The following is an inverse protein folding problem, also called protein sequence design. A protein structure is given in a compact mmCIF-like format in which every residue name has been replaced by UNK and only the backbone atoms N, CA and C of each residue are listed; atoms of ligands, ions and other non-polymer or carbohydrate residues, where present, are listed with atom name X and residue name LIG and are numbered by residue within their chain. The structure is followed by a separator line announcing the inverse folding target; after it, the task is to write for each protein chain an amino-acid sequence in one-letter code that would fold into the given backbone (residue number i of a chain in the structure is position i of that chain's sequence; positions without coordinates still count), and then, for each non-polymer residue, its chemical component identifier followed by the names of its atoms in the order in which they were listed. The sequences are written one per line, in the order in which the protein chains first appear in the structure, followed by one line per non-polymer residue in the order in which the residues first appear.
data_IF_479039428780
#
_entry.id   IF_479039428780
#
_cell.length_a   1.000
_cell.length_b   1.000
_cell.length_c   1.000
_cell.angle_alpha   90.00
_cell.angle_beta   90.00
_cell.angle_gamma   90.00
#
_symmetry.space_group_name_H-M   'P 1'
#
loop_
_entity.id
_entity.type
_entity.pdbx_description
1 polymer ?
#
# COMPACT_ATOMS: atom_id res chain seq x y z
N UNK A 1 29.75 -10.68 9.03
CA UNK A 1 28.38 -9.70 9.62
C UNK A 1 28.84 -8.73 10.37
N UNK A 2 28.46 -7.93 9.41
CA UNK A 2 28.47 -6.69 9.49
C UNK A 2 28.01 -6.03 10.97
N UNK A 3 28.86 -5.09 11.80
CA UNK A 3 28.38 -4.73 12.87
C UNK A 3 27.96 -3.69 13.39
N UNK A 4 27.54 -2.90 11.45
CA UNK A 4 27.00 -1.77 11.55
C UNK A 4 25.58 -1.71 11.58
N UNK A 5 25.11 -1.86 11.18
CA UNK A 5 23.39 -2.61 11.60
C UNK A 5 23.04 -2.42 12.94
N UNK A 6 23.98 -2.61 14.05
CA UNK A 6 23.09 -2.93 15.47
C UNK A 6 24.03 -1.35 16.04
N UNK A 7 24.52 -0.68 15.75
CA UNK A 7 24.96 0.99 16.19
C UNK A 7 24.11 1.73 15.00
N UNK A 8 22.87 1.80 14.30
CA UNK A 8 22.55 2.53 13.94
C UNK A 8 23.33 3.25 12.85
N UNK A 9 24.62 2.56 12.21
CA UNK A 9 25.96 3.64 11.69
C UNK A 9 25.68 2.96 10.30
N UNK A 10 25.73 4.21 9.10
CA UNK A 10 25.59 3.52 7.69
C UNK A 10 27.21 3.68 7.83
N UNK A 11 27.59 2.77 6.21
CA UNK A 11 28.93 2.85 5.63
C UNK A 11 28.51 2.98 4.34
N UNK A 12 27.22 2.18 3.87
CA UNK A 12 27.29 2.50 2.34
C UNK A 12 26.47 3.94 1.74
N UNK A 13 25.98 4.09 0.42
CA UNK A 13 25.35 5.30 0.44
C UNK A 13 24.05 5.03 0.44
N UNK A 14 23.06 6.13 0.91
CA UNK A 14 21.81 5.83 1.91
C UNK A 14 20.63 5.38 0.69
N UNK A 15 21.37 5.82 -1.02
CA UNK A 15 20.35 5.81 -1.98
C UNK A 15 18.73 6.18 -1.82
N UNK A 16 19.45 7.78 -1.54
CA UNK A 16 17.73 9.23 -1.69
C UNK A 16 17.48 9.03 -3.07
N UNK A 17 16.06 9.45 -3.40
CA UNK A 17 15.65 9.44 -4.44
C UNK A 17 15.63 11.04 -5.22
N UNK A 18 16.08 11.70 -4.89
CA UNK A 18 16.62 13.22 -5.61
C UNK A 18 17.68 13.79 -4.72
N UNK A 19 19.02 13.84 -4.36
CA UNK A 19 19.79 14.07 -3.66
C UNK A 19 19.48 16.43 -4.45
N UNK A 20 19.91 16.05 -5.39
CA UNK A 20 19.81 17.72 -5.89
C UNK A 20 18.53 18.47 -5.88
N UNK A 21 17.71 17.46 -5.53
CA UNK A 21 15.96 18.45 -5.37
C UNK A 21 16.06 18.80 -3.72
N UNK A 22 17.16 17.41 -2.80
CA UNK A 22 16.76 18.17 -1.49
C UNK A 22 15.86 16.97 -1.33
N UNK A 23 15.12 16.07 -1.94
CA UNK A 23 14.30 14.93 -1.71
C UNK A 23 15.62 13.84 -1.03
N UNK A 24 15.04 13.44 0.42
CA UNK A 24 15.50 12.69 1.14
C UNK A 24 14.71 11.31 1.70
N UNK A 25 13.80 11.17 0.79
CA UNK A 25 13.05 9.95 0.72
C UNK A 25 14.02 8.71 -0.23
N UNK A 26 14.02 7.72 0.77
CA UNK A 26 14.48 6.77 0.16
C UNK A 26 14.46 5.66 -1.06
N UNK A 27 15.31 5.19 -2.04
CA UNK A 27 14.79 3.92 -2.84
C UNK A 27 14.35 2.86 -2.56
N UNK A 28 13.57 1.93 -2.93
CA UNK A 28 13.39 0.48 -2.31
C UNK A 28 14.62 -0.58 -1.94
N UNK A 29 15.50 -0.21 -2.79
CA UNK A 29 16.93 -0.97 -2.30
C UNK A 29 17.58 -0.11 -1.40
N UNK A 30 17.60 0.90 -0.91
CA UNK A 30 18.13 1.62 0.49
C UNK A 30 18.75 0.12 1.28
N UNK A 31 20.16 0.99 2.01
CA UNK A 31 20.70 -0.28 2.92
C UNK A 31 19.98 0.39 4.17
N UNK A 32 19.17 2.05 4.38
CA UNK A 32 18.40 2.74 5.65
C UNK A 32 17.31 1.94 6.10
N UNK A 33 16.73 1.28 4.80
CA UNK A 33 15.19 0.51 5.17
C UNK A 33 15.88 -0.50 6.30
N UNK A 34 14.69 -0.81 7.31
CA UNK A 34 14.35 -1.35 8.47
C UNK A 34 16.22 -1.31 9.38
N UNK A 35 17.13 -0.54 8.91
CA UNK A 35 18.34 -0.45 9.69
C UNK A 35 18.32 0.14 10.74
N UNK A 36 17.83 1.41 10.84
CA UNK A 36 17.49 2.22 12.04
C UNK A 36 17.34 1.13 13.84
N UNK A 37 16.73 1.71 14.53
CA UNK A 37 16.79 1.29 16.10
C UNK A 37 16.32 0.02 16.42
N UNK A 38 16.46 -1.18 16.72
CA UNK A 38 16.37 -2.56 16.98
C UNK A 38 14.87 -1.98 17.98
N UNK A 39 14.72 -0.90 19.21
CA UNK A 39 13.79 -1.07 19.60
C UNK A 39 12.65 -0.04 19.60
N UNK A 40 12.59 0.58 18.32
CA UNK A 40 11.60 1.56 17.84
C UNK A 40 10.87 0.54 16.12
N UNK A 41 9.82 0.77 15.87
CA UNK A 41 9.16 0.40 15.14
C UNK A 41 8.82 1.81 13.90
N UNK A 42 8.59 1.72 12.96
CA UNK A 42 8.21 2.56 11.82
C UNK A 42 6.25 2.88 11.72
N UNK A 43 5.91 3.57 11.31
CA UNK A 43 4.67 3.86 10.99
C UNK A 43 3.93 2.35 9.96
N UNK A 44 4.54 1.97 9.56
CA UNK A 44 4.10 0.71 8.68
C UNK A 44 4.47 -0.80 9.38
N UNK A 45 4.74 -0.41 10.86
CA UNK A 45 5.32 -1.64 12.23
C UNK A 45 6.33 -2.34 11.44
N UNK A 46 6.65 -1.64 10.49
CA UNK A 46 8.73 -2.31 9.93
C UNK A 46 9.87 -1.99 10.95
N UNK A 47 10.42 -2.74 11.06
CA UNK A 47 11.60 -1.98 12.11
C UNK A 47 12.14 -0.30 11.79
N UNK A 48 12.48 0.43 12.64
CA UNK A 48 12.46 1.77 11.97
C UNK A 48 13.66 2.24 11.07
N UNK A 49 13.77 2.77 10.34
CA UNK A 49 14.86 3.34 9.53
C UNK A 49 16.17 3.88 9.95
N UNK A 50 16.94 3.97 9.22
CA UNK A 50 18.26 5.16 9.62
C UNK A 50 17.64 5.94 8.74
N UNK A 51 17.55 7.53 9.69
CA UNK A 51 17.19 8.92 9.23
C UNK A 51 15.96 9.41 9.34
N UNK A 52 15.48 10.47 8.81
CA UNK A 52 14.09 11.33 9.15
C UNK A 52 12.92 10.83 8.87
N UNK A 53 13.07 10.22 7.55
CA UNK A 53 11.98 9.92 6.50
C UNK A 53 11.99 8.02 6.66
N UNK A 54 10.54 7.05 7.14
CA UNK A 54 10.36 5.82 6.98
C UNK A 54 10.51 5.88 5.40
N UNK A 55 10.69 4.79 4.93
CA UNK A 55 10.51 4.14 3.64
C UNK A 55 8.66 3.08 3.89
N UNK A 56 7.71 3.61 3.63
CA UNK A 56 6.28 2.77 3.56
C UNK A 56 6.69 2.01 2.57
N UNK A 57 6.60 0.39 3.38
CA UNK A 57 6.52 -0.99 3.58
C UNK A 57 5.35 -1.22 3.29
N UNK A 58 4.28 -0.98 3.80
CA UNK A 58 2.99 -1.32 3.74
C UNK A 58 2.06 -1.61 2.18
N UNK A 59 1.36 -2.22 2.10
CA UNK A 59 0.56 -2.55 1.02
C UNK A 59 -0.08 -1.20 0.96
N UNK A 60 0.02 -0.38 -0.33
CA UNK A 60 -0.82 0.75 0.03
C UNK A 60 -2.49 0.18 -0.06
N UNK A 61 -2.67 -0.88 -0.47
CA UNK A 61 -3.65 -1.68 -0.29
C UNK A 61 -4.68 -1.90 1.04
N UNK A 62 -4.10 -1.80 1.73
CA UNK A 62 -4.32 -2.35 3.33
C UNK A 62 -4.73 -0.91 3.88
N UNK A 63 -4.87 0.35 3.55
CA UNK A 63 -5.56 1.46 3.90
C UNK A 63 -6.67 1.68 3.34
N UNK A 64 -6.85 0.64 2.41
CA UNK A 64 -8.22 1.01 1.50
C UNK A 64 -9.65 0.21 2.25
N UNK A 65 -10.73 0.61 2.27
CA UNK A 65 -11.74 -0.10 2.62
C UNK A 65 -12.18 -1.27 1.39
N UNK A 66 -12.16 -2.40 2.32
CA UNK A 66 -13.04 -3.30 1.55
C UNK A 66 -14.42 -3.55 0.57
N UNK A 67 -14.06 -3.39 -1.28
CA UNK A 67 -15.47 -2.75 -1.82
C UNK A 67 -15.60 -1.35 -2.00
N UNK A 68 -14.21 -0.53 -1.40
CA UNK A 68 -14.13 0.93 -1.72
C UNK A 68 -13.28 1.08 -2.73
N UNK A 69 -14.56 0.89 -4.17
CA UNK A 69 -13.56 0.45 -5.77
C UNK A 69 -13.19 1.92 -6.41
N UNK A 70 -13.94 2.85 -5.63
CA UNK A 70 -13.48 4.13 -6.21
C UNK A 70 -12.92 5.59 -5.38
N UNK A 71 -12.27 4.36 -4.05
CA UNK A 71 -11.48 5.13 -3.19
C UNK A 71 -11.68 6.53 -2.58
N UNK A 72 -12.84 6.66 -2.63
CA UNK A 72 -13.69 7.90 -2.18
C UNK A 72 -13.99 7.93 -0.55
N UNK A 73 -13.37 6.78 0.06
CA UNK A 73 -13.50 6.12 1.47
C UNK A 73 -14.81 5.46 1.69
N UNK A 74 -16.20 5.89 1.28
CA UNK A 74 -17.18 5.47 0.86
C UNK A 74 -17.66 4.30 0.34
N UNK A 75 -18.06 3.37 1.16
CA UNK A 75 -18.61 1.83 0.69
C UNK A 75 -19.91 1.74 0.35
N UNK A 76 -20.37 2.26 -1.26
CA UNK A 76 -21.68 2.68 -1.38
C UNK A 76 -22.17 2.20 -2.81
N UNK A 77 -23.27 2.58 -3.18
CA UNK A 77 -23.70 2.20 -4.59
C UNK A 77 -22.66 2.53 -5.73
N UNK A 78 -22.33 3.56 -5.84
CA UNK A 78 -20.79 4.41 -6.71
C UNK A 78 -20.04 3.24 -6.76
N UNK A 79 -19.60 2.50 -5.96
CA UNK A 79 -18.60 1.41 -5.93
C UNK A 79 -19.19 -0.19 -6.84
N UNK A 80 -20.53 -0.27 -6.30
CA UNK A 80 -21.18 -1.19 -7.56
C UNK A 80 -20.99 -0.85 -8.96
N UNK A 81 -21.47 0.37 -9.20
CA UNK A 81 -21.52 1.18 -10.30
C UNK A 81 -19.98 1.17 -11.46
N UNK A 82 -19.14 0.91 -10.62
CA UNK A 82 -17.84 1.33 -10.51
C UNK A 82 -17.24 -0.20 -11.39
N UNK A 83 -18.10 -1.03 -10.39
CA UNK A 83 -17.45 -2.74 -10.59
C UNK A 83 -18.20 -3.06 -12.17
N UNK A 84 -19.73 -2.66 -11.52
CA UNK A 84 -20.89 -2.97 -13.34
C UNK A 84 -20.02 -2.42 -14.84
N UNK A 85 -19.32 -1.13 -14.28
CA UNK A 85 -18.83 -0.54 -15.40
C UNK A 85 -17.72 -1.03 -16.11
N UNK A 86 -16.80 -1.80 -15.49
CA UNK A 86 -15.86 -2.52 -15.48
C UNK A 86 -16.09 -4.02 -16.42
N UNK A 87 -17.45 -4.39 -16.28
CA UNK A 87 -17.77 -5.43 -17.37
C UNK A 87 -18.36 -5.11 -18.44
N UNK A 88 -18.56 -3.97 -18.52
CA UNK A 88 -19.02 -2.88 -20.34
C UNK A 88 -17.85 -2.76 -20.79
N UNK A 89 -16.70 -3.31 -20.04
CA UNK A 89 -15.28 -2.40 -20.87
C UNK A 89 -14.85 -1.18 -20.22
N UNK A 90 -15.46 -0.79 -19.33
CA UNK A 90 -14.95 0.15 -18.52
C UNK A 90 -13.50 0.02 -18.21
N UNK A 91 -12.70 1.00 -17.15
CA UNK A 91 -11.64 0.64 -16.79
C UNK A 91 -11.45 0.58 -15.28
N UNK A 92 -11.31 -0.07 -14.71
CA UNK A 92 -10.70 0.29 -13.05
C UNK A 92 -9.14 1.00 -13.03
N UNK A 93 -8.91 1.86 -12.58
CA UNK A 93 -7.66 2.92 -12.76
C UNK A 93 -7.44 3.51 -11.28
N UNK A 94 -7.44 2.88 -10.64
CA UNK A 94 -6.98 3.15 -9.11
C UNK A 94 -6.04 2.17 -8.32
N UNK A 95 -4.80 2.48 -7.72
CA UNK A 95 -4.13 1.78 -7.30
C UNK A 95 -4.35 0.47 -6.46
N UNK A 96 -4.61 -1.08 -6.54
CA UNK A 96 -5.47 -1.94 -5.07
C UNK A 96 -6.63 -1.71 -5.58
N UNK A 97 -7.58 -1.12 -6.43
CA UNK A 97 -9.38 -0.73 -6.77
C UNK A 97 -9.65 -2.31 -6.92
N UNK A 98 -8.77 -3.50 -8.24
CA UNK A 98 -8.63 -4.55 -8.31
C UNK A 98 -8.99 -5.93 -7.11
N UNK A 99 -8.05 -5.41 -6.24
CA UNK A 99 -7.88 -6.10 -5.20
C UNK A 99 -9.42 -6.42 -4.41
N UNK A 100 -9.88 -4.40 -4.02
CA UNK A 100 -10.81 -4.49 -2.72
C UNK A 100 -11.95 -4.68 -3.49
N UNK A 101 -11.89 -5.45 -5.29
CA UNK A 101 -13.04 -5.01 -5.67
C UNK A 101 -13.70 -6.93 -6.07
N UNK A 102 -12.47 -8.10 -5.20
CA UNK A 102 -12.83 -9.61 -5.49
C UNK A 102 -13.16 -9.58 -4.06
N UNK A 103 -14.13 -9.82 -3.72
CA UNK A 103 -14.63 -10.02 -2.34
C UNK A 103 -14.96 -11.39 -1.83
N UNK A 104 -14.97 -12.56 -2.66
CA UNK A 104 -14.85 -13.79 -2.59
C UNK A 104 -12.80 -14.03 -2.68
N UNK A 105 -11.84 -13.21 -2.84
CA UNK A 105 -10.54 -13.51 -2.66
C UNK A 105 -10.24 -14.65 -3.56
N UNK A 106 -11.30 -15.04 -4.53
CA UNK A 106 -10.82 -16.44 -5.86
C UNK A 106 -9.72 -15.92 -6.99
N UNK A 107 -9.97 -14.49 -7.26
CA UNK A 107 -8.76 -13.96 -8.30
C UNK A 107 -9.89 -13.72 -9.61
N UNK A 108 -10.74 -13.71 -9.67
CA UNK A 108 -11.78 -13.01 -10.59
C UNK A 108 -13.30 -12.33 -10.54
N UNK A 109 -12.94 -11.44 -10.77
CA UNK A 109 -13.97 -10.16 -10.66
C UNK A 109 -15.38 -10.58 -11.69
N UNK A 110 -16.21 -11.11 -11.01
CA UNK A 110 -17.61 -11.84 -12.04
C UNK A 110 -18.87 -11.19 -10.80
N UNK A 111 -19.37 -11.60 -11.26
CA UNK A 111 -21.30 -11.25 -10.45
C UNK A 111 -21.21 -11.65 -8.99
N UNK A 112 -20.35 -12.89 -8.45
CA UNK A 112 -20.20 -13.02 -7.04
C UNK A 112 -20.10 -11.92 -6.35
N UNK A 113 -18.78 -11.08 -6.78
CA UNK A 113 -18.39 -9.76 -6.27
C UNK A 113 -19.30 -8.74 -6.24
N UNK A 114 -19.90 -8.26 -7.06
CA UNK A 114 -21.43 -7.66 -7.37
C UNK A 114 -22.25 -7.97 -5.99
N UNK A 115 -22.80 -9.19 -5.50
CA UNK A 115 -23.55 -9.55 -4.75
C UNK A 115 -22.83 -9.47 -3.15
N UNK A 116 -21.52 -9.73 -3.57
CA UNK A 116 -21.21 -9.25 -2.14
C UNK A 116 -20.57 -7.94 -1.87
N UNK A 117 -20.67 -7.28 -2.56
CA UNK A 117 -20.67 -5.41 -2.41
C UNK A 117 -21.79 -5.51 -2.06
N UNK A 118 -23.20 -5.63 -2.27
CA UNK A 118 -23.94 -5.10 -2.03
C UNK A 118 -24.78 -5.81 -0.58
N UNK A 119 -24.48 -7.06 -0.68
CA UNK A 119 -24.19 -7.44 1.02
C UNK A 119 -23.51 -6.65 2.03
N UNK A 120 -22.15 -5.96 1.52
CA UNK A 120 -21.36 -5.66 2.54
C UNK A 120 -22.31 -3.95 2.14
N UNK A 121 -23.31 -3.01 1.44
CA UNK A 121 -23.82 -2.08 1.68
C UNK A 121 -24.99 -1.74 2.25
N UNK A 122 -25.84 -3.28 2.84
CA UNK A 122 -27.15 -3.30 3.29
C UNK A 122 -26.37 -4.00 4.41
N UNK A 123 -25.94 -4.49 5.13
CA UNK A 123 -25.72 -4.60 6.80
C UNK A 123 -24.80 -3.82 7.52
#
# INVERSE_FOLDING_TARGET
MDLSSALGLINQNPQFSNLEANDFRYLETSPCIDNGSPELSDPDQSRSDIGGYFFNQGNPCNEILEGDINQDQSVNILDVVTLVNYFFGGVIDEDCSSLVSDLNDDGILNILDIVQLVSLILN
#
